data_IF_594487827048
#
_entry.id   IF_594487827048
#
_cell.length_a   1.000
_cell.length_b   1.000
_cell.length_c   1.000
_cell.angle_alpha   90.00
_cell.angle_beta   90.00
_cell.angle_gamma   90.00
#
_symmetry.space_group_name_H-M   'P 1'
#
loop_
_entity.id
_entity.type
_entity.pdbx_description
1 polymer ?
#
# COMPACT_ATOMS: atom_id res chain seq x y z
N UNK A 1 -10.84 -0.58 23.04
CA UNK A 1 -9.56 -1.50 22.26
C UNK A 1 -9.96 -1.55 20.92
N UNK A 2 -9.25 -0.61 19.96
CA UNK A 2 -9.81 -0.29 18.30
C UNK A 2 -8.95 -1.52 17.78
N UNK A 3 -9.34 -2.12 16.47
CA UNK A 3 -8.67 -2.61 15.72
C UNK A 3 -8.45 -1.44 14.40
N UNK A 4 -7.64 -1.59 13.81
CA UNK A 4 -7.75 -1.45 12.38
C UNK A 4 -6.96 -2.78 11.34
N UNK A 5 -8.16 -2.90 10.80
CA UNK A 5 -8.42 -4.21 9.60
C UNK A 5 -7.50 -3.22 8.64
N UNK A 6 -6.51 -3.23 7.94
CA UNK A 6 -5.55 -3.04 6.97
C UNK A 6 -5.30 -4.12 5.66
N UNK A 7 -5.67 -4.03 4.86
CA UNK A 7 -4.73 -4.25 3.94
C UNK A 7 -4.42 -3.28 3.20
N UNK A 8 -2.90 -3.12 2.98
CA UNK A 8 -1.92 -1.73 2.16
C UNK A 8 -2.12 -2.25 0.44
N UNK A 9 -2.90 -2.10 0.19
CA UNK A 9 -3.23 -1.28 -1.33
C UNK A 9 -2.73 -0.13 -2.02
N UNK A 10 -2.09 0.25 -1.28
CA UNK A 10 -2.16 2.01 -1.60
C UNK A 10 -1.42 2.25 -0.40
N UNK A 11 -1.00 3.67 -0.16
CA UNK A 11 -0.43 4.93 0.87
C UNK A 11 -1.56 5.09 1.45
N UNK A 12 -1.52 4.55 3.07
CA UNK A 12 -2.23 4.63 3.99
C UNK A 12 -1.92 6.41 4.55
N UNK A 13 -2.24 7.54 4.14
CA UNK A 13 -2.42 8.51 4.41
C UNK A 13 -3.17 8.98 5.56
N UNK A 14 -2.82 8.63 6.93
CA UNK A 14 -3.86 9.38 7.83
C UNK A 14 -3.92 10.31 7.44
N UNK A 15 -5.26 10.68 7.07
CA UNK A 15 -5.10 12.27 7.24
C UNK A 15 -5.86 12.96 8.58
N UNK A 16 -4.82 13.70 9.36
CA UNK A 16 -5.83 13.75 10.41
C UNK A 16 -6.30 15.27 9.93
N UNK A 17 -8.02 14.74 10.21
CA UNK A 17 -8.85 16.19 9.54
C UNK A 17 -9.24 16.98 11.14
N UNK A 18 -8.05 17.89 11.26
CA UNK A 18 -8.84 18.95 11.98
C UNK A 18 -9.32 18.89 13.63
N UNK A 19 -9.37 17.64 13.75
CA UNK A 19 -10.73 17.90 15.00
C UNK A 19 -9.38 16.24 15.52
N UNK A 20 -8.61 16.67 16.02
CA UNK A 20 -7.74 15.38 17.38
C UNK A 20 -8.66 14.25 18.08
N UNK A 21 -8.33 13.20 17.19
CA UNK A 21 -8.65 11.94 17.77
C UNK A 21 -7.30 11.79 18.85
N UNK A 22 -8.02 12.14 20.48
CA UNK A 22 -6.65 12.16 20.94
C UNK A 22 -6.23 10.46 20.86
N UNK A 23 -4.93 10.41 20.72
CA UNK A 23 -4.23 9.48 20.46
C UNK A 23 -4.24 8.87 21.80
N UNK A 24 -4.24 9.14 23.49
CA UNK A 24 -4.47 8.34 24.54
C UNK A 24 -5.57 7.35 24.98
N UNK A 25 -5.94 6.91 24.47
CA UNK A 25 -7.00 6.06 25.15
C UNK A 25 -7.28 5.00 23.73
N UNK A 26 -6.97 4.99 22.61
CA UNK A 26 -6.63 3.86 21.82
C UNK A 26 -5.75 3.09 21.81
N UNK A 27 -5.95 1.76 21.68
CA UNK A 27 -4.64 1.08 21.95
C UNK A 27 -5.27 0.54 20.21
N UNK A 28 -4.61 0.95 18.79
CA UNK A 28 -4.52 0.83 17.76
C UNK A 28 -3.89 -0.48 17.22
N UNK A 29 -4.46 -1.48 17.20
CA UNK A 29 -4.24 -2.78 16.28
C UNK A 29 -3.90 -2.80 14.59
N UNK A 30 -2.81 -2.68 14.68
CA UNK A 30 -2.17 -2.56 12.97
C UNK A 30 -2.44 -3.86 12.31
N UNK A 31 -3.18 -4.25 11.64
CA UNK A 31 -2.90 -5.06 10.31
C UNK A 31 -2.40 -5.09 9.66
N UNK A 32 -1.12 -5.33 8.70
CA UNK A 32 -0.19 -5.58 7.72
C UNK A 32 -0.70 -6.81 7.05
N UNK A 33 -1.62 -7.05 6.32
CA UNK A 33 -2.54 -8.05 5.72
C UNK A 33 -1.83 -8.02 4.29
N UNK A 34 -0.05 -8.98 3.91
CA UNK A 34 0.27 -8.99 2.84
C UNK A 34 0.17 -10.64 2.67
N UNK A 35 -0.18 -11.11 3.66
CA UNK A 35 -0.45 -12.68 3.90
C UNK A 35 -1.12 -13.29 2.76
N UNK A 36 -0.59 -13.71 2.05
CA UNK A 36 -1.96 -14.99 1.19
C UNK A 36 -2.62 -15.87 1.96
N UNK A 37 -3.56 -15.95 1.79
CA UNK A 37 -4.46 -16.98 2.41
C UNK A 37 -3.73 -18.50 2.97
N UNK A 38 -3.49 -18.21 4.37
CA UNK A 38 -2.96 -19.18 4.96
C UNK A 38 -1.69 -18.69 5.62
N UNK A 39 -1.13 -17.93 5.82
CA UNK A 39 -0.17 -16.91 6.15
C UNK A 39 -0.17 -16.52 7.76
N UNK A 40 -0.21 -16.49 8.69
CA UNK A 40 0.43 -16.03 10.19
C UNK A 40 0.78 -14.66 10.59
N UNK A 41 1.38 -14.18 9.56
CA UNK A 41 2.48 -12.99 9.84
C UNK A 41 2.38 -12.08 8.67
N UNK A 42 2.82 -10.93 9.12
CA UNK A 42 2.61 -9.89 8.20
C UNK A 42 3.81 -9.11 7.50
N UNK A 43 3.89 -9.51 6.07
CA UNK A 43 5.21 -9.26 5.52
C UNK A 43 5.00 -8.13 4.54
N UNK A 44 5.83 -6.92 5.54
CA UNK A 44 5.85 -5.37 4.68
C UNK A 44 6.96 -4.90 4.94
N UNK A 45 7.52 -4.10 4.01
CA UNK A 45 9.16 -2.89 3.95
C UNK A 45 8.47 -2.17 4.46
N UNK A 46 8.81 -2.02 5.97
CA UNK A 46 8.43 -0.41 6.26
C UNK A 46 9.68 0.59 6.21
N UNK A 47 9.63 1.96 5.19
CA UNK A 47 10.27 2.63 4.92
C UNK A 47 10.60 3.63 5.44
N UNK A 48 10.90 4.39 6.03
CA UNK A 48 11.43 5.87 6.18
C UNK A 48 10.94 6.95 4.89
N UNK A 49 10.30 8.13 5.37
CA UNK A 49 10.17 9.20 4.34
C UNK A 49 11.51 9.51 3.58
N UNK A 50 12.86 9.79 4.14
CA UNK A 50 13.70 9.99 3.64
C UNK A 50 14.34 9.01 2.92
N UNK A 51 14.20 7.90 2.94
CA UNK A 51 15.17 6.71 2.69
C UNK A 51 14.27 6.23 1.41
N UNK A 52 12.81 6.55 0.96
CA UNK A 52 11.89 6.55 0.21
C UNK A 52 12.23 7.67 -1.18
N UNK A 53 11.95 8.74 -0.89
CA UNK A 53 13.05 9.77 -1.21
C UNK A 53 13.74 9.56 -1.83
N UNK A 54 15.14 9.31 -1.49
CA UNK A 54 16.46 9.03 -2.14
C UNK A 54 16.69 7.79 -3.00
N UNK A 55 15.51 6.79 -2.31
CA UNK A 55 15.60 5.74 -3.45
C UNK A 55 14.99 6.47 -4.68
N UNK A 56 14.12 7.38 -5.01
CA UNK A 56 13.44 7.50 -6.21
C UNK A 56 13.90 8.60 -6.87
N UNK A 57 15.29 9.16 -5.99
CA UNK A 57 16.44 9.79 -6.49
C UNK A 57 17.32 8.86 -7.30
N UNK A 58 18.23 7.91 -6.77
CA UNK A 58 18.43 6.90 -7.16
C UNK A 58 18.57 5.99 -8.14
N UNK A 59 17.24 6.49 -8.20
CA UNK A 59 15.61 4.99 -9.62
C UNK A 59 16.39 6.16 -11.00
N UNK A 60 16.71 7.38 -10.51
CA UNK A 60 17.26 7.91 -12.41
C UNK A 60 18.48 7.58 -12.45
N UNK A 61 19.78 6.86 -11.71
CA UNK A 61 21.09 7.01 -12.07
C UNK A 61 21.52 5.54 -11.87
N UNK A 62 21.37 4.57 -11.14
CA UNK A 62 21.26 3.24 -10.84
C UNK A 62 20.19 2.65 -11.57
N UNK A 63 20.06 1.33 -11.55
CA UNK A 63 19.28 -0.08 -11.87
C UNK A 63 18.76 -0.33 -10.71
N UNK A 64 17.18 -0.51 -10.52
CA UNK A 64 16.00 -0.43 -9.23
C UNK A 64 16.71 -1.98 -8.47
N UNK A 65 17.00 -2.85 -8.74
CA UNK A 65 17.74 -4.07 -8.01
C UNK A 65 19.00 -3.53 -6.85
N UNK A 66 19.83 -2.58 -7.26
CA UNK A 66 20.44 -2.64 -6.64
C UNK A 66 20.01 -1.06 -5.46
N UNK A 67 19.24 -0.29 -6.25
CA UNK A 67 17.77 0.39 -5.20
C UNK A 67 17.52 -0.57 -4.14
N UNK A 68 16.80 -1.52 -4.60
CA UNK A 68 15.97 -2.28 -3.49
C UNK A 68 16.98 -2.78 -2.60
N UNK A 69 18.17 -3.49 -3.28
CA UNK A 69 19.38 -3.95 -1.86
C UNK A 69 19.92 -3.23 -1.15
N UNK A 70 20.05 -1.65 -1.45
CA UNK A 70 20.63 -0.79 -0.47
C UNK A 70 19.15 -0.10 0.21
N UNK A 71 18.10 -0.32 -0.20
CA UNK A 71 17.07 0.20 0.42
C UNK A 71 16.63 -0.91 2.14
N UNK A 72 16.78 -2.24 1.64
CA UNK A 72 16.52 -2.98 2.75
C UNK A 72 17.37 -3.46 3.75
N UNK A 73 19.03 -2.78 2.78
CA UNK A 73 20.60 -2.49 3.88
C UNK A 73 19.76 -1.47 5.34
N UNK A 74 19.44 -0.38 4.15
CA UNK A 74 19.37 1.21 5.13
C UNK A 74 17.89 0.42 6.12
N UNK A 75 16.63 0.15 5.72
CA UNK A 75 16.15 -0.53 6.58
C UNK A 75 16.44 -1.31 8.03
N UNK A 76 17.07 -2.58 7.30
CA UNK A 76 17.56 -2.92 8.38
C UNK A 76 18.28 -2.26 9.45
N UNK A 77 19.52 -1.35 9.00
CA UNK A 77 20.39 -0.41 10.16
C UNK A 77 19.38 0.48 10.51
N UNK A 78 18.54 1.32 10.14
CA UNK A 78 17.50 1.69 10.64
C UNK A 78 16.62 1.32 12.02
N UNK A 79 16.13 0.30 11.46
CA UNK A 79 15.05 -0.30 12.25
C UNK A 79 15.16 -1.41 12.96
N UNK A 80 16.41 -2.43 12.42
CA UNK A 80 16.38 -3.91 12.76
C UNK A 80 15.72 -4.83 12.79
N UNK A 81 15.85 -5.95 13.24
CA UNK A 81 14.92 -6.86 12.63
C UNK A 81 13.49 -6.83 14.11
N UNK A 82 12.68 -6.47 12.82
CA UNK A 82 11.14 -6.50 13.09
C UNK A 82 10.24 -8.05 13.26
N UNK A 83 11.06 -9.19 13.07
CA UNK A 83 10.48 -9.94 13.27
C UNK A 83 9.97 -10.41 14.33
N UNK A 84 10.42 -10.07 16.00
CA UNK A 84 10.01 -10.43 17.08
C UNK A 84 8.41 -9.25 17.10
N UNK A 85 8.24 -8.42 16.07
CA UNK A 85 6.78 -7.49 16.38
C UNK A 85 5.97 -8.25 14.98
N UNK A 86 5.90 -9.37 14.67
CA UNK A 86 5.33 -9.81 13.99
C UNK A 86 4.94 -8.81 12.29
N UNK A 87 6.35 -8.60 12.42
CA UNK A 87 6.60 -8.01 10.84
C UNK A 87 7.73 -8.49 10.37
N UNK A 88 7.70 -9.17 9.32
CA UNK A 88 8.43 -10.32 8.44
C UNK A 88 8.88 -9.47 7.26
N UNK A 89 10.33 -9.41 6.55
CA UNK A 89 10.36 -8.63 5.26
C UNK A 89 10.47 -9.56 4.43
N UNK A 90 9.79 -9.43 3.81
CA UNK A 90 9.41 -9.81 1.71
C UNK A 90 10.51 -10.05 1.28
N UNK A 91 10.48 -10.82 0.11
CA UNK A 91 11.72 -11.20 -0.55
C UNK A 91 11.96 -10.80 -1.57
N UNK A 92 10.59 -10.15 -2.17
CA UNK A 92 11.01 -9.05 -3.34
C UNK A 92 11.42 -7.77 -2.53
N UNK A 93 12.32 -6.80 -3.39
CA UNK A 93 12.52 -5.65 -2.24
C UNK A 93 11.14 -4.91 -2.71
N UNK A 94 11.73 -3.65 -1.79
CA UNK A 94 10.59 -2.62 -1.80
C UNK A 94 10.05 -2.38 -2.79
N UNK A 95 11.35 -2.12 -3.99
CA UNK A 95 10.43 -1.19 -5.41
C UNK A 95 9.86 -2.55 -6.40
N UNK A 96 10.42 -3.52 -6.09
CA UNK A 96 10.30 -5.00 -7.16
C UNK A 96 8.82 -5.50 -6.63
N UNK A 97 8.33 -5.35 -5.09
CA UNK A 97 7.29 -5.52 -4.88
C UNK A 97 6.29 -4.54 -5.49
N UNK A 98 6.42 -3.05 -5.42
CA UNK A 98 4.96 -2.64 -5.88
C UNK A 98 5.08 -2.89 -7.00
N UNK A 99 6.08 -3.35 -8.00
CA UNK A 99 6.07 -3.70 -10.00
C UNK A 99 5.52 -4.75 -10.12
N UNK A 100 5.91 -5.60 -9.53
CA UNK A 100 5.50 -7.10 -9.45
C UNK A 100 4.04 -7.29 -9.08
N UNK A 101 3.95 -6.92 -7.97
CA UNK A 101 2.73 -7.57 -7.10
C UNK A 101 2.09 -6.21 -6.66
N UNK A 102 1.99 -5.14 -7.08
CA UNK A 102 1.79 -3.99 -6.59
C UNK A 102 1.16 -3.62 -5.09
N UNK A 103 2.14 -4.01 -4.42
CA UNK A 103 2.46 -4.00 -3.18
C UNK A 103 3.46 -2.81 -2.61
N UNK A 104 2.87 -2.26 -2.00
CA UNK A 104 3.80 -0.76 -1.44
C UNK A 104 3.84 -1.38 -0.17
N UNK A 105 5.28 -0.53 -0.34
CA UNK A 105 6.08 -0.39 1.24
C UNK A 105 5.13 0.77 2.24
N UNK A 106 5.23 0.41 3.45
CA UNK A 106 4.72 1.78 4.60
C UNK A 106 5.73 2.66 4.63
N UNK A 107 5.88 3.69 4.31
CA UNK A 107 6.07 4.83 5.13
C UNK A 107 5.80 5.24 6.33
N UNK A 108 7.16 4.53 7.08
CA UNK A 108 6.82 5.43 8.64
C UNK A 108 6.92 6.59 8.59
N UNK A 109 6.18 6.88 9.74
CA UNK A 109 5.90 8.56 10.15
C UNK A 109 5.99 8.52 11.78
N UNK A 110 6.37 7.19 12.37
CA UNK A 110 6.23 7.18 13.69
C UNK A 110 5.60 5.70 14.44
N UNK A 111 4.86 5.31 13.52
CA UNK A 111 4.00 4.00 13.49
C UNK A 111 4.61 3.14 13.85
N UNK A 112 5.84 2.99 13.79
CA UNK A 112 7.40 2.25 14.44
C UNK A 112 6.94 2.09 15.46
N UNK A 113 7.57 3.48 15.84
CA UNK A 113 7.85 3.58 17.28
C UNK A 113 6.44 3.29 18.22
N UNK A 114 5.49 3.59 18.11
CA UNK A 114 4.39 2.87 18.84
C UNK A 114 3.72 1.27 18.36
N UNK A 115 4.57 0.41 17.63
CA UNK A 115 4.54 -0.68 17.56
C UNK A 115 5.72 -1.44 18.38
N UNK A 116 7.03 -0.50 18.81
CA UNK A 116 7.64 -0.82 19.75
C UNK A 116 7.40 -0.83 21.14
N UNK A 117 6.56 0.42 21.30
CA UNK A 117 5.95 0.59 22.32
C UNK A 117 5.07 -0.25 23.22
N UNK A 118 4.47 -1.28 22.05
CA UNK A 118 3.39 -2.12 22.70
C UNK A 118 1.61 -1.31 22.40
N UNK A 119 1.82 0.33 22.05
CA UNK A 119 0.65 1.00 22.30
C UNK A 119 -0.14 0.09 20.08
N UNK A 120 0.59 0.15 20.07
CA UNK A 120 0.29 -0.83 18.61
C UNK A 120 0.49 -2.09 18.60
N UNK A 121 -0.74 -3.66 18.72
CA UNK A 121 0.36 -4.75 18.61
C UNK A 121 -0.17 -4.92 17.40
N UNK A 122 0.25 -5.69 16.26
CA UNK A 122 0.18 -6.71 15.29
C UNK A 122 -0.25 -7.56 15.63
N UNK A 123 -1.33 -8.30 14.98
CA UNK A 123 -2.16 -9.66 15.34
C UNK A 123 -2.25 -10.20 13.68
N UNK A 124 -2.24 -11.67 13.75
CA UNK A 124 -2.50 -12.66 12.70
C UNK A 124 -3.53 -12.18 11.53
N UNK A 125 -3.97 -12.84 10.58
CA UNK A 125 -4.78 -12.66 9.85
C UNK A 125 -6.53 -12.83 10.63
N UNK A 126 -6.90 -11.81 9.94
CA UNK A 126 -8.68 -12.00 10.67
C UNK A 126 -9.36 -13.67 9.93
N UNK A 127 -9.70 -14.21 10.94
CA UNK A 127 -10.65 -15.05 10.82
C UNK A 127 -11.69 -15.17 10.34
N UNK A 128 -12.46 -14.97 11.49
CA UNK A 128 -14.10 -14.42 11.37
C UNK A 128 -14.71 -13.54 12.47
N UNK A 129 -15.64 -12.68 11.81
CA UNK A 129 -16.10 -12.00 13.34
C UNK A 129 -17.45 -12.43 13.77
N UNK A 130 -17.82 -12.69 14.50
CA UNK A 130 -18.53 -13.66 15.48
C UNK A 130 -19.57 -12.58 16.49
N UNK A 131 -20.95 -12.71 17.07
CA UNK A 131 -21.22 -12.11 18.22
C UNK A 131 -21.55 -10.79 17.88
N UNK A 132 -22.34 -10.63 16.84
CA UNK A 132 -23.25 -9.35 16.48
C UNK A 132 -21.98 -7.83 16.10
N UNK A 133 -20.96 -8.80 15.76
CA UNK A 133 -19.49 -7.48 15.12
C UNK A 133 -18.77 -7.64 16.52
N UNK A 134 -18.62 -7.97 17.15
CA UNK A 134 -17.52 -7.66 18.95
C UNK A 134 -16.50 -8.53 19.09
N UNK A 135 -16.90 -9.81 18.85
CA UNK A 135 -15.81 -10.90 18.37
C UNK A 135 -14.81 -11.26 17.36
N UNK A 136 -13.76 -11.00 17.43
CA UNK A 136 -12.91 -10.94 16.71
C UNK A 136 -11.97 -12.91 16.55
N UNK A 137 -11.66 -13.24 15.81
CA UNK A 137 -11.19 -14.44 15.80
C UNK A 137 -10.16 -14.37 14.39
N UNK A 138 -9.09 -14.92 15.18
CA UNK A 138 -7.60 -14.57 14.31
C UNK A 138 -7.40 -16.22 13.89
N UNK A 139 -6.48 -15.88 12.73
CA UNK A 139 -5.89 -17.16 12.06
C UNK A 139 -5.02 -18.33 13.31
N UNK A 140 -4.90 -17.92 14.17
CA UNK A 140 -4.24 -18.81 15.45
C UNK A 140 -5.23 -19.18 16.08
N UNK A 141 -6.34 -18.81 15.93
CA UNK A 141 -7.93 -19.42 16.43
C UNK A 141 -7.89 -18.69 17.77
N UNK A 142 -7.08 -17.39 18.17
CA UNK A 142 -7.23 -16.63 19.28
C UNK A 142 -8.67 -15.64 19.04
N UNK A 143 -9.24 -15.94 20.16
CA UNK A 143 -10.55 -14.53 19.97
C UNK A 143 -10.34 -13.37 21.06
N UNK A 144 -10.81 -12.31 20.23
CA UNK A 144 -10.30 -10.87 21.20
C UNK A 144 -11.88 -9.99 20.95
N UNK A 145 -12.00 -9.27 21.90
CA UNK A 145 -13.11 -8.12 21.96
C UNK A 145 -12.74 -6.87 21.39
N UNK A 146 -13.41 -5.95 20.66
CA UNK A 146 -13.21 -5.10 20.15
C UNK A 146 -14.88 -4.27 19.88
N UNK A 147 -14.12 -2.30 20.50
CA UNK A 147 -15.09 -1.79 20.34
C UNK A 147 -15.74 -0.69 19.06
N UNK A 148 -14.49 -0.71 18.44
CA UNK A 148 -14.55 -0.64 17.17
C UNK A 148 -13.59 -1.12 15.99
N UNK A 149 -14.20 -1.69 14.89
CA UNK A 149 -13.20 -2.28 13.84
C UNK A 149 -13.39 -1.48 12.48
N UNK A 150 -12.24 -0.98 12.26
CA UNK A 150 -11.98 -0.45 11.35
C UNK A 150 -11.60 -0.99 9.63
N UNK A 151 -11.99 -0.95 8.75
CA UNK A 151 -11.50 -1.38 7.88
C UNK A 151 -10.48 -0.45 6.50
N UNK A 152 -9.66 -0.60 7.20
CA UNK A 152 -8.44 -0.07 6.10
C UNK A 152 -7.62 -0.99 4.59
N UNK A 153 -9.08 -1.25 4.02
CA UNK A 153 -8.66 -2.43 3.01
C UNK A 153 -8.24 -2.27 1.41
N UNK A 154 -8.37 -0.75 1.34
CA UNK A 154 -8.26 -0.04 0.04
C UNK A 154 -9.56 0.43 -0.79
N UNK A 155 -9.56 0.92 -1.67
CA UNK A 155 -10.75 1.27 -2.88
C UNK A 155 -10.39 0.20 -3.92
N UNK A 156 -11.56 0.03 -4.26
CA UNK A 156 -11.91 -0.74 -5.75
C UNK A 156 -11.95 0.64 -6.99
N UNK A 157 -12.14 0.66 -8.19
CA UNK A 157 -12.57 1.06 -9.29
C UNK A 157 -13.49 0.50 -9.81
N UNK A 158 -14.79 1.46 -10.10
CA UNK A 158 -15.57 1.32 -10.67
C UNK A 158 -15.74 1.81 -12.15
N UNK A 159 -14.35 2.62 -12.57
CA UNK A 159 -14.74 3.12 -13.84
C UNK A 159 -14.84 2.31 -15.08
N UNK A 160 -14.53 0.91 -15.04
CA UNK A 160 -15.24 0.14 -16.17
C UNK A 160 -16.36 -0.27 -16.06
N UNK A 161 -17.28 0.29 -14.99
CA UNK A 161 -18.68 -0.25 -14.91
C UNK A 161 -19.54 0.91 -15.98
N UNK A 162 -18.74 1.88 -15.82
CA UNK A 162 -19.57 3.34 -16.52
C UNK A 162 -19.07 4.17 -17.90
N UNK A 163 -17.64 3.60 -18.04
CA UNK A 163 -17.04 4.07 -18.97
C UNK A 163 -17.22 3.56 -20.30
N UNK A 164 -18.29 4.11 -20.79
CA UNK A 164 -18.48 3.16 -22.51
C UNK A 164 -17.30 3.41 -23.37
N UNK A 165 -16.91 2.14 -24.14
CA UNK A 165 -15.97 2.21 -24.98
C UNK A 165 -14.34 2.05 -24.22
N UNK A 166 -14.56 2.04 -23.44
CA UNK A 166 -13.57 1.92 -22.47
C UNK A 166 -13.25 0.11 -21.91
N UNK A 167 -13.36 -0.31 -22.62
CA UNK A 167 -13.61 -2.23 -22.22
C UNK A 167 -11.85 -2.59 -22.95
N UNK A 168 -11.29 -2.01 -24.01
CA UNK A 168 -10.11 -2.27 -24.57
C UNK A 168 -9.26 -1.43 -23.63
N UNK A 169 -9.28 -0.18 -23.23
CA UNK A 169 -8.54 0.68 -22.12
C UNK A 169 -8.42 0.12 -20.67
N UNK A 170 -9.29 -0.04 -20.08
CA UNK A 170 -9.30 -0.44 -18.69
C UNK A 170 -9.53 -1.94 -18.27
N UNK A 171 -8.89 -3.21 -17.55
CA UNK A 171 -9.09 -4.30 -17.19
C UNK A 171 -10.55 -3.97 -16.11
N UNK A 172 -11.13 -5.29 -15.67
CA UNK A 172 -11.92 -5.73 -14.50
C UNK A 172 -11.83 -4.87 -12.70
N UNK A 173 -10.43 -4.81 -13.10
CA UNK A 173 -10.12 -4.14 -11.70
C UNK A 173 -9.57 -2.05 -12.40
N UNK A 174 -10.05 -1.85 -13.42
CA UNK A 174 -10.23 -0.14 -13.33
C UNK A 174 -8.76 0.07 -13.99
N UNK A 175 -8.09 -0.96 -14.17
CA UNK A 175 -6.24 -0.45 -14.20
C UNK A 175 -6.33 -0.37 -16.05
N UNK A 176 -5.46 0.09 -16.67
CA UNK A 176 -5.36 0.22 -17.79
C UNK A 176 -4.88 -1.14 -18.52
N UNK A 177 -5.31 -1.43 -19.66
CA UNK A 177 -4.63 -3.35 -20.24
C UNK A 177 -3.13 -3.12 -20.87
N UNK A 178 -3.12 -2.06 -21.08
CA UNK A 178 -1.45 -1.70 -21.68
C UNK A 178 -0.44 -1.40 -20.44
N UNK A 179 0.71 -1.91 -20.92
CA UNK A 179 1.95 -1.63 -19.84
C UNK A 179 2.47 -0.52 -20.16
N UNK A 180 3.53 -0.59 -19.18
CA UNK A 180 4.33 0.70 -19.08
C UNK A 180 5.70 0.51 -20.27
N UNK A 181 6.26 1.65 -20.89
CA UNK A 181 5.56 2.77 -21.01
C UNK A 181 4.19 3.94 -21.27
N UNK A 182 3.74 2.73 -21.93
CA UNK A 182 1.96 3.38 -23.01
C UNK A 182 0.85 3.11 -22.22
N UNK A 183 1.40 2.89 -21.14
CA UNK A 183 -0.35 2.61 -20.10
C UNK A 183 -1.07 3.72 -20.20
N UNK A 184 -0.74 4.71 -20.23
CA UNK A 184 -1.48 6.21 -20.34
C UNK A 184 -2.26 6.16 -22.12
N UNK A 185 -1.59 5.38 -23.23
CA UNK A 185 -2.37 5.81 -24.16
C UNK A 185 -3.48 4.90 -24.75
N UNK A 186 -4.79 5.21 -24.70
CA UNK A 186 -6.03 4.69 -25.25
C UNK A 186 -6.28 4.92 -26.67
N UNK A 187 -7.69 4.48 -27.14
CA UNK A 187 -8.23 4.62 -28.46
C UNK A 187 -8.78 5.87 -29.01
N UNK A 188 -9.57 6.13 -29.46
CA UNK A 188 -10.34 7.15 -29.69
C UNK A 188 -10.38 8.07 -28.93
N UNK A 189 -9.02 8.43 -28.73
CA UNK A 189 -8.76 9.69 -27.78
C UNK A 189 -9.10 9.40 -26.52
N UNK A 190 -9.22 8.67 -25.74
CA UNK A 190 -9.22 8.14 -24.52
C UNK A 190 -7.58 8.22 -24.01
N UNK A 191 -7.42 8.45 -22.68
CA UNK A 191 -6.20 8.35 -22.08
C UNK A 191 -6.16 7.87 -20.62
N UNK A 192 -6.08 7.44 -19.80
CA UNK A 192 -5.35 6.93 -18.60
C UNK A 192 -3.91 7.79 -18.31
N UNK A 193 -4.44 8.98 -17.14
CA UNK A 193 -3.63 9.32 -16.52
C UNK A 193 -3.58 9.08 -14.85
N UNK A 194 -3.11 8.62 -14.41
CA UNK A 194 -2.90 8.18 -12.91
C UNK A 194 -3.23 6.82 -12.52
N UNK A 195 -3.87 6.12 -13.20
CA UNK A 195 -4.65 5.05 -12.97
C UNK A 195 -3.74 3.35 -13.35
N UNK A 196 -1.83 3.92 -13.32
CA UNK A 196 -1.22 2.63 -13.60
C UNK A 196 -0.60 2.47 -12.18
N UNK A 197 -0.91 3.13 -10.87
CA UNK A 197 -0.07 2.70 -9.69
C UNK A 197 1.17 2.88 -9.85
N UNK A 198 1.53 3.71 -10.77
CA UNK A 198 3.24 4.74 -10.83
C UNK A 198 2.73 5.76 -9.76
N UNK A 199 1.88 6.06 -8.51
CA UNK A 199 1.98 7.24 -7.70
C UNK A 199 1.62 8.66 -8.85
N UNK A 200 1.59 9.79 -7.66
CA UNK A 200 2.26 11.29 -7.89
C UNK A 200 2.52 11.52 -9.14
N UNK A 201 3.76 11.12 -9.29
CA UNK A 201 5.12 11.20 -9.96
C UNK A 201 4.62 10.14 -11.18
N UNK A 202 4.08 8.95 -11.40
CA UNK A 202 3.57 8.81 -12.26
C UNK A 202 1.95 9.53 -13.15
N UNK A 203 1.53 9.93 -12.46
CA UNK A 203 0.11 10.45 -12.65
C UNK A 203 0.79 11.61 -13.65
N UNK A 204 1.86 12.35 -13.27
CA UNK A 204 2.32 13.49 -13.68
C UNK A 204 3.22 13.24 -15.12
N UNK A 205 3.80 11.96 -14.50
CA UNK A 205 4.80 11.88 -16.47
C UNK A 205 3.25 11.29 -17.47
N UNK A 206 2.24 10.76 -16.83
CA UNK A 206 1.41 10.13 -18.10
C UNK A 206 0.37 11.60 -18.24
N UNK A 207 0.09 12.38 -17.68
CA UNK A 207 -0.11 13.72 -17.87
C UNK A 207 0.31 14.83 -18.65
N UNK A 208 1.84 14.56 -18.85
CA UNK A 208 2.62 15.36 -19.65
C UNK A 208 2.26 14.60 -21.38
N UNK A 209 2.62 13.10 -21.19
CA UNK A 209 2.77 12.16 -22.11
C UNK A 209 1.66 12.83 -22.93
N UNK A 210 0.13 12.59 -22.42
CA UNK A 210 -0.83 12.87 -22.88
C UNK A 210 -0.73 14.28 -23.52
N UNK A 211 -0.42 15.01 -23.30
CA UNK A 211 -0.74 16.51 -23.52
C UNK A 211 0.07 16.72 -24.61
N UNK A 212 1.69 15.97 -24.79
CA UNK A 212 2.12 15.96 -25.84
C UNK A 212 1.60 15.47 -26.63
N UNK A 213 1.23 14.16 -26.81
CA UNK A 213 0.62 13.59 -27.63
C UNK A 213 -0.72 14.14 -28.38
N UNK A 214 -1.28 15.11 -27.92
CA UNK A 214 -2.58 15.84 -27.90
C UNK A 214 -2.14 17.07 -28.97
N UNK A 215 -1.52 17.82 -28.67
CA UNK A 215 -0.36 18.52 -29.41
C UNK A 215 -0.03 17.97 -30.40
N UNK A 216 0.38 17.03 -30.56
CA UNK A 216 1.29 16.32 -32.14
C UNK A 216 -0.23 15.92 -32.95
N UNK A 217 -1.45 15.97 -32.47
CA UNK A 217 -2.86 15.94 -33.16
C UNK A 217 -3.22 17.01 -34.21
N UNK A 218 -2.93 18.32 -33.33
CA UNK A 218 -3.44 19.14 -33.82
C UNK A 218 -2.41 20.53 -34.42
#
# INVERSE_FOLDING_TARGET
>A
MVVAIGYVRGEVVARDEGKGIPATLCDVVLRAETATAGEAVAKVHIVSRWSMNLALMLLKIIPMHLVDTLLVLVNKVTYGDLSRYGLQTPKDGPLLGRVKNGKYSIVDVGTLEKIKSGEIQVLPALKSIKGGGGEVVFGNGKCYQFDVILFATGFKRSTHLWLQGGDSLLNQDGMPNSEYPNHWKGENGLYCAGLSRSGLYGAAKDAQNIAQHIFKLI
#
